data_IF_593185503356
#
_entry.id   IF_593185503356
#
_cell.length_a   1.000
_cell.length_b   1.000
_cell.length_c   1.000
_cell.angle_alpha   90.00
_cell.angle_beta   90.00
_cell.angle_gamma   90.00
#
_symmetry.space_group_name_H-M   'P 1'
#
loop_
_entity.id
_entity.type
_entity.pdbx_description
1 polymer ?
#
# COMPACT_ATOMS: atom_id res chain seq x y z
N UNK A 1 -35.28 61.38 -13.15
CA UNK A 1 -35.41 61.48 -11.85
C UNK A 1 -34.25 61.47 -10.75
N UNK A 2 -33.03 62.34 -9.99
CA UNK A 2 -32.23 61.71 -9.66
C UNK A 2 -32.21 60.71 -8.69
N UNK A 3 -31.46 60.06 -7.82
CA UNK A 3 -32.14 59.20 -6.85
C UNK A 3 -31.47 60.35 -5.75
N UNK A 4 -32.58 59.44 -4.73
CA UNK A 4 -32.70 60.78 -3.30
C UNK A 4 -31.33 60.18 -2.27
N UNK A 5 -30.72 60.92 -1.50
CA UNK A 5 -29.85 60.37 -0.91
C UNK A 5 -30.19 59.65 0.36
N UNK A 6 -31.12 59.37 0.65
CA UNK A 6 -31.90 58.09 1.16
C UNK A 6 -31.73 56.19 0.65
N UNK A 7 -31.49 56.50 -1.08
CA UNK A 7 -31.93 55.93 -2.35
C UNK A 7 -30.11 55.39 -2.00
N UNK A 8 -29.37 56.41 -2.38
CA UNK A 8 -28.33 56.26 -2.38
C UNK A 8 -27.46 55.28 -1.11
N UNK A 9 -27.74 55.85 0.09
CA UNK A 9 -27.42 55.33 1.41
C UNK A 9 -28.23 53.59 1.59
N UNK A 10 -29.22 53.16 1.15
CA UNK A 10 -30.01 51.89 1.13
C UNK A 10 -29.01 51.02 -0.22
N UNK A 11 -28.42 51.75 -1.37
CA UNK A 11 -27.86 51.19 -2.37
C UNK A 11 -26.10 50.82 -1.57
N UNK A 12 -26.03 51.78 -1.01
CA UNK A 12 -24.46 51.34 -0.52
C UNK A 12 -24.51 50.63 0.55
N UNK A 13 -25.65 50.29 1.59
CA UNK A 13 -25.85 49.41 2.49
C UNK A 13 -26.10 47.63 1.80
N UNK A 14 -26.76 47.86 1.11
CA UNK A 14 -27.15 46.49 -0.20
C UNK A 14 -25.46 46.22 -0.92
N UNK A 15 -25.03 46.94 -1.36
CA UNK A 15 -23.03 47.04 -1.95
C UNK A 15 -22.07 46.32 -1.39
N UNK A 16 -22.38 46.73 -0.05
CA UNK A 16 -21.55 46.62 1.01
C UNK A 16 -21.95 45.13 2.00
N UNK A 17 -22.98 44.90 1.72
CA UNK A 17 -23.68 43.31 2.47
C UNK A 17 -23.06 42.60 1.10
N UNK A 18 -23.71 42.58 -0.06
CA UNK A 18 -23.18 42.09 -1.33
C UNK A 18 -21.75 41.53 -1.34
N UNK A 19 -20.79 42.74 -0.84
CA UNK A 19 -19.10 42.77 -1.05
C UNK A 19 -18.96 41.82 0.18
N UNK A 20 -19.55 41.68 1.72
CA UNK A 20 -19.03 41.04 2.77
C UNK A 20 -19.11 39.54 2.55
N UNK A 21 -20.73 39.31 1.61
CA UNK A 21 -21.09 37.66 1.37
C UNK A 21 -20.12 37.13 0.32
N UNK A 22 -19.25 38.03 -0.71
CA UNK A 22 -18.45 37.52 -1.81
C UNK A 22 -17.13 37.36 -0.83
N UNK A 23 -16.55 38.12 -0.22
CA UNK A 23 -15.56 38.12 0.79
C UNK A 23 -15.72 36.87 1.66
N UNK A 24 -16.73 36.37 2.27
CA UNK A 24 -17.15 35.27 3.24
C UNK A 24 -16.50 33.74 2.00
N UNK A 25 -17.63 34.13 0.42
CA UNK A 25 -17.36 32.99 -0.21
C UNK A 25 -16.07 32.66 -0.41
N UNK A 26 -15.45 33.83 -0.86
CA UNK A 26 -13.66 33.72 -1.57
C UNK A 26 -13.33 33.05 -0.63
N UNK A 27 -13.16 33.17 0.87
CA UNK A 27 -12.51 32.53 1.96
C UNK A 27 -12.79 31.34 1.93
N UNK A 28 -14.11 30.64 1.96
CA UNK A 28 -14.26 29.73 1.78
C UNK A 28 -14.05 28.52 0.88
N UNK A 29 -13.96 29.25 -0.29
CA UNK A 29 -13.39 28.52 -1.50
C UNK A 29 -11.66 28.75 -1.70
N UNK A 30 -11.28 29.79 -0.65
CA UNK A 30 -9.74 29.40 -0.72
C UNK A 30 -9.13 28.57 0.15
N UNK A 31 -10.22 28.67 1.68
CA UNK A 31 -10.02 27.28 2.49
C UNK A 31 -9.92 25.37 1.55
N UNK A 32 -11.30 25.49 0.33
CA UNK A 32 -11.20 24.50 -0.18
C UNK A 32 -9.85 23.95 -0.84
N UNK A 33 -9.79 25.12 -1.59
CA UNK A 33 -8.76 24.74 -2.63
C UNK A 33 -7.09 24.30 -2.06
N UNK A 34 -6.60 24.83 -0.68
CA UNK A 34 -5.91 24.59 0.24
C UNK A 34 -5.88 23.05 0.68
N UNK A 35 -6.80 22.42 1.12
CA UNK A 35 -7.59 21.34 1.36
C UNK A 35 -7.27 20.24 0.25
N UNK A 36 -7.77 20.12 -0.85
CA UNK A 36 -7.51 20.06 -1.86
C UNK A 36 -6.26 19.94 -2.36
N UNK A 37 -5.70 20.74 -2.74
CA UNK A 37 -4.05 20.67 -2.70
C UNK A 37 -2.74 20.22 -2.09
N UNK A 38 -3.37 20.23 -0.52
CA UNK A 38 -2.84 19.19 0.30
C UNK A 38 -3.13 17.73 0.16
N UNK A 39 -3.96 17.49 0.24
CA UNK A 39 -4.78 16.10 0.09
C UNK A 39 -3.88 15.61 -1.66
N UNK A 40 -4.25 16.29 -2.68
CA UNK A 40 -3.57 15.96 -3.90
C UNK A 40 -1.93 15.33 -3.40
N UNK A 41 -1.24 16.93 -3.13
CA UNK A 41 0.62 16.27 -2.32
C UNK A 41 0.70 14.99 -1.85
N UNK A 42 -0.40 14.69 -0.91
CA UNK A 42 -0.25 13.21 0.00
C UNK A 42 -0.55 12.11 -1.06
N UNK A 43 -1.76 12.12 -2.12
CA UNK A 43 -1.96 11.37 -2.87
C UNK A 43 -0.31 11.02 -4.21
N UNK A 44 -0.08 12.04 -4.52
CA UNK A 44 1.22 11.88 -5.21
C UNK A 44 2.38 11.80 -4.73
N UNK A 45 2.79 11.82 -3.45
CA UNK A 45 3.63 10.93 -2.65
C UNK A 45 3.14 9.25 -2.09
N UNK A 46 1.87 9.38 -2.07
CA UNK A 46 2.23 7.49 -2.09
C UNK A 46 2.12 6.87 -3.33
N UNK A 47 1.59 7.40 -4.03
CA UNK A 47 1.96 7.07 -5.33
C UNK A 47 3.08 6.98 -5.96
N UNK A 48 4.12 7.61 -5.61
CA UNK A 48 5.77 7.74 -5.65
C UNK A 48 6.01 6.56 -4.80
N UNK A 49 5.74 6.25 -3.99
CA UNK A 49 6.19 5.17 -3.11
C UNK A 49 5.57 3.94 -2.92
N UNK A 50 4.59 3.67 -3.80
CA UNK A 50 4.19 2.26 -4.19
C UNK A 50 4.92 2.12 -5.61
N UNK A 51 5.04 3.36 -6.39
CA UNK A 51 5.93 3.26 -7.54
C UNK A 51 7.21 2.45 -7.37
N UNK A 52 7.86 3.02 -6.48
CA UNK A 52 9.06 2.49 -6.11
C UNK A 52 9.15 1.44 -5.49
N UNK A 53 8.27 0.83 -4.50
CA UNK A 53 8.38 -0.67 -4.22
C UNK A 53 7.96 -1.62 -4.90
N UNK A 54 6.80 -0.79 -6.42
CA UNK A 54 6.67 -1.78 -7.41
C UNK A 54 7.96 -2.41 -8.17
N UNK A 55 8.59 -1.13 -8.61
CA UNK A 55 10.32 -0.92 -8.94
C UNK A 55 11.02 -2.28 -8.55
N UNK A 56 11.02 -2.12 -6.98
CA UNK A 56 11.87 -2.70 -6.03
C UNK A 56 11.27 -3.90 -6.01
N UNK A 57 9.86 -4.52 -5.81
CA UNK A 57 9.76 -6.16 -6.23
C UNK A 57 10.22 -6.92 -6.95
N UNK A 58 11.27 -6.43 -8.37
CA UNK A 58 11.57 -6.99 -9.20
C UNK A 58 12.94 -7.39 -8.76
N UNK A 59 13.71 -6.21 -7.98
CA UNK A 59 15.02 -6.25 -8.07
C UNK A 59 15.69 -6.40 -6.65
N UNK A 60 15.17 -7.32 -5.27
CA UNK A 60 15.98 -7.57 -4.10
C UNK A 60 15.62 -8.48 -3.90
N UNK A 61 15.10 -9.56 -4.80
CA UNK A 61 14.47 -11.35 -4.26
C UNK A 61 15.61 -12.20 -4.70
N UNK A 62 15.24 -13.40 -4.26
CA UNK A 62 16.23 -14.80 -4.75
C UNK A 62 15.18 -14.75 -6.14
N UNK A 63 15.80 -15.48 -6.85
CA UNK A 63 15.55 -16.12 -8.30
C UNK A 63 15.54 -17.38 -8.46
N UNK A 64 14.70 -18.19 -9.51
CA UNK A 64 15.15 -19.58 -9.55
C UNK A 64 15.00 -19.29 -11.10
N UNK A 65 16.21 -20.66 -11.28
CA UNK A 65 16.26 -21.22 -12.68
C UNK A 65 15.68 -22.92 -12.51
N UNK A 66 14.53 -23.23 -13.49
CA UNK A 66 14.13 -24.74 -13.96
C UNK A 66 14.54 -25.44 -14.47
N UNK A 67 14.89 -26.39 -14.68
CA UNK A 67 15.40 -26.91 -16.28
C UNK A 67 14.70 -28.97 -15.19
N UNK A 68 14.19 -29.39 -16.08
CA UNK A 68 14.39 -31.04 -16.03
C UNK A 68 15.33 -31.75 -15.58
N UNK A 69 16.49 -31.58 -16.79
CA UNK A 69 18.11 -32.23 -16.16
C UNK A 69 17.95 -32.28 -14.80
N UNK A 70 18.05 -31.09 -13.89
CA UNK A 70 19.00 -30.46 -12.55
C UNK A 70 17.99 -30.06 -11.78
N UNK A 71 16.67 -29.89 -11.67
CA UNK A 71 16.18 -29.39 -10.88
C UNK A 71 15.89 -27.43 -10.75
N UNK A 72 15.57 -27.13 -9.65
CA UNK A 72 15.99 -25.74 -9.15
C UNK A 72 17.17 -25.46 -8.89
N UNK A 73 17.64 -24.32 -9.38
CA UNK A 73 18.65 -23.07 -8.50
C UNK A 73 18.26 -21.88 -8.52
N UNK A 74 18.69 -21.32 -7.16
CA UNK A 74 18.58 -20.08 -6.94
C UNK A 74 19.82 -19.58 -7.02
N UNK A 75 19.14 -17.86 -7.21
CA UNK A 75 20.20 -16.75 -7.76
C UNK A 75 19.55 -15.62 -7.03
N UNK A 76 20.68 -15.00 -6.24
CA UNK A 76 20.91 -13.50 -6.12
C UNK A 76 20.52 -12.44 -7.25
N UNK A 77 20.83 -12.56 -8.10
CA UNK A 77 20.81 -12.02 -9.84
C UNK A 77 20.05 -12.43 -10.55
N UNK A 78 18.64 -11.47 -11.25
CA UNK A 78 17.77 -12.05 -11.77
C UNK A 78 18.68 -12.16 -13.26
N UNK A 79 19.62 -12.03 -13.69
CA UNK A 79 20.49 -12.28 -14.92
C UNK A 79 20.70 -13.49 -15.10
N UNK A 80 21.74 -13.61 -14.43
CA UNK A 80 22.32 -15.38 -13.97
C UNK A 80 20.96 -16.34 -13.64
N UNK A 81 20.10 -15.93 -13.05
CA UNK A 81 18.61 -17.15 -13.66
C UNK A 81 17.98 -16.99 -14.61
N UNK A 82 18.27 -15.81 -15.36
CA UNK A 82 17.91 -16.34 -16.96
C UNK A 82 18.68 -16.34 -17.97
N UNK A 83 20.37 -16.19 -17.77
CA UNK A 83 20.95 -16.50 -18.28
C UNK A 83 21.63 -17.97 -18.32
N UNK A 84 21.20 -18.76 -17.07
CA UNK A 84 21.09 -19.94 -16.76
C UNK A 84 19.97 -21.13 -17.22
N UNK A 85 18.74 -20.59 -17.33
CA UNK A 85 17.58 -20.74 -18.02
C UNK A 85 17.97 -21.00 -19.73
N UNK A 86 18.28 -19.72 -20.64
CA UNK A 86 18.65 -19.87 -21.45
C UNK A 86 20.38 -20.33 -21.87
N UNK A 87 20.81 -20.85 -21.19
CA UNK A 87 22.03 -21.77 -21.76
C UNK A 87 21.23 -23.37 -21.35
N UNK A 88 20.14 -23.20 -20.86
CA UNK A 88 20.05 -25.03 -20.93
C UNK A 88 18.54 -24.82 -22.29
N UNK A 89 18.17 -23.46 -22.82
CA UNK A 89 17.26 -23.50 -24.06
C UNK A 89 17.95 -23.81 -24.93
N UNK A 90 19.58 -23.54 -24.67
CA UNK A 90 20.51 -23.68 -25.60
C UNK A 90 20.75 -24.38 -26.07
N UNK A 91 20.86 -25.67 -24.89
CA UNK A 91 21.26 -26.83 -25.17
C UNK A 91 20.48 -28.10 -26.05
N UNK A 92 19.14 -27.79 -25.05
CA UNK A 92 18.11 -28.32 -26.24
C UNK A 92 17.99 -27.87 -27.59
N UNK A 93 18.75 -26.69 -28.09
CA UNK A 93 18.64 -26.08 -29.08
C UNK A 93 19.53 -26.88 -30.20
N UNK A 94 20.90 -27.11 -29.40
CA UNK A 94 21.86 -27.87 -30.26
C UNK A 94 21.38 -29.67 -30.40
N UNK A 95 20.70 -29.71 -29.87
CA UNK A 95 20.22 -31.23 -30.12
C UNK A 95 18.81 -31.69 -30.23
N UNK A 96 18.59 -30.35 -31.14
CA UNK A 96 17.15 -30.58 -32.04
C UNK A 96 17.16 -30.67 -33.27
N UNK A 97 17.78 -32.29 -33.60
CA UNK A 97 17.84 -32.33 -35.05
C UNK A 97 17.11 -32.66 -36.03
N UNK A 98 15.16 -33.16 -35.12
CA UNK A 98 14.52 -33.71 -36.28
C UNK A 98 13.20 -32.96 -34.92
N UNK A 99 13.24 -32.32 -33.88
CA UNK A 99 12.63 -31.22 -33.32
C UNK A 99 13.15 -30.68 -32.06
N UNK A 100 12.33 -30.23 -31.33
CA UNK A 100 11.90 -29.54 -29.85
C UNK A 100 11.82 -31.04 -28.89
N UNK A 101 12.83 -30.83 -28.60
CA UNK A 101 11.95 -31.42 -27.01
C UNK A 101 10.62 -31.43 -26.18
N UNK A 102 10.15 -32.00 -26.12
CA UNK A 102 9.52 -31.61 -25.45
C UNK A 102 9.10 -31.17 -23.88
N UNK A 103 10.11 -31.59 -23.02
CA UNK A 103 10.83 -31.14 -21.88
C UNK A 103 11.35 -29.50 -21.80
N UNK A 104 11.84 -28.75 -23.21
CA UNK A 104 12.23 -27.59 -23.08
C UNK A 104 11.60 -26.50 -22.44
N UNK A 105 10.10 -26.69 -22.67
CA UNK A 105 9.01 -25.80 -22.50
C UNK A 105 8.66 -26.09 -21.05
N UNK A 106 9.78 -26.63 -20.04
CA UNK A 106 9.32 -26.73 -18.73
C UNK A 106 11.12 -25.84 -18.23
N UNK A 107 11.36 -25.71 -19.20
CA UNK A 107 12.81 -24.44 -18.47
C UNK A 107 12.10 -23.30 -18.42
N UNK A 108 12.60 -23.22 -17.04
CA UNK A 108 11.63 -21.65 -16.53
C UNK A 108 12.31 -20.62 -15.81
N UNK A 109 12.06 -19.53 -15.71
CA UNK A 109 13.09 -18.52 -14.83
C UNK A 109 12.18 -17.88 -13.64
N UNK A 110 12.17 -17.63 -12.64
CA UNK A 110 11.55 -16.79 -12.27
C UNK A 110 11.29 -16.23 -10.81
N UNK A 111 10.59 -15.48 -9.83
CA UNK A 111 11.03 -14.92 -8.77
C UNK A 111 10.55 -15.97 -7.68
N UNK A 112 11.31 -15.84 -6.82
CA UNK A 112 10.49 -16.57 -5.44
C UNK A 112 9.48 -15.11 -4.38
N UNK A 113 8.39 -15.57 -3.93
CA UNK A 113 7.71 -14.68 -3.42
C UNK A 113 7.81 -15.20 -1.82
N UNK A 114 7.76 -16.32 -2.12
CA UNK A 114 7.59 -17.14 -0.40
C UNK A 114 8.46 -18.25 -0.77
N UNK A 115 9.59 -18.88 0.70
CA UNK A 115 10.31 -19.76 0.96
C UNK A 115 10.00 -19.66 2.15
N UNK A 116 10.74 -20.77 2.43
CA UNK A 116 10.43 -21.87 3.81
C UNK A 116 11.52 -21.48 4.35
N UNK A 117 11.15 -20.85 5.79
CA UNK A 117 12.27 -20.34 6.51
C UNK A 117 12.23 -20.94 8.18
N UNK A 118 13.32 -20.88 9.03
CA UNK A 118 12.59 -22.05 10.02
C UNK A 118 12.27 -20.86 11.42
N UNK A 119 11.46 -21.30 11.92
CA UNK A 119 10.94 -20.27 13.04
C UNK A 119 11.12 -21.09 14.16
N UNK A 120 10.56 -20.40 15.16
CA UNK A 120 10.87 -20.83 17.16
C UNK A 120 12.16 -21.86 16.97
N UNK A 121 13.04 -21.50 16.30
CA UNK A 121 14.35 -22.89 16.94
C UNK A 121 15.01 -22.90 18.08
N UNK A 122 14.04 -24.27 18.26
CA UNK A 122 14.36 -23.93 20.00
C UNK A 122 15.89 -24.41 19.86
N UNK A 123 16.78 -23.95 21.41
CA UNK A 123 18.14 -24.05 20.95
C UNK A 123 18.73 -25.54 20.77
N UNK A 124 20.04 -25.70 20.42
CA UNK A 124 20.48 -26.70 19.90
C UNK A 124 20.47 -27.85 20.87
N UNK A 125 19.72 -28.64 20.58
CA UNK A 125 19.79 -30.22 21.21
C UNK A 125 20.87 -31.76 21.54
N UNK A 126 21.20 -31.98 22.33
CA UNK A 126 22.27 -33.24 21.99
C UNK A 126 21.30 -34.55 22.39
N UNK A 127 21.60 -35.49 21.81
CA UNK A 127 20.81 -36.31 21.87
C UNK A 127 21.70 -37.62 22.42
N UNK A 128 20.78 -38.77 22.93
CA UNK A 128 21.52 -39.73 24.04
C UNK A 128 22.61 -40.34 22.93
N UNK A 129 22.30 -40.32 21.86
CA UNK A 129 23.46 -40.16 21.38
C UNK A 129 24.95 -39.66 20.71
N UNK A 130 24.74 -38.42 21.45
CA UNK A 130 25.88 -37.18 21.13
C UNK A 130 25.59 -36.42 20.12
N UNK A 131 24.51 -36.52 19.44
CA UNK A 131 24.55 -35.77 18.03
C UNK A 131 23.68 -34.75 18.09
N UNK A 132 24.28 -33.79 17.97
CA UNK A 132 23.65 -32.22 18.41
C UNK A 132 22.74 -31.76 16.93
N UNK A 133 21.16 -31.97 17.21
CA UNK A 133 20.58 -31.48 16.35
C UNK A 133 19.26 -30.33 16.79
N UNK A 134 18.89 -29.26 16.19
CA UNK A 134 17.76 -28.36 15.95
C UNK A 134 16.69 -28.54 15.67
N UNK A 135 15.82 -28.78 16.51
CA UNK A 135 14.20 -28.38 16.49
C UNK A 135 13.96 -27.08 15.72
N UNK A 136 13.63 -26.68 14.55
CA UNK A 136 12.57 -25.24 14.32
C UNK A 136 11.70 -26.20 13.93
N UNK A 137 10.29 -25.40 13.52
CA UNK A 137 9.20 -25.62 12.49
C UNK A 137 9.61 -24.54 11.58
N UNK A 138 9.01 -25.08 10.30
CA UNK A 138 8.96 -24.13 8.69
C UNK A 138 8.00 -23.62 8.47
N UNK A 139 7.97 -22.57 8.33
CA UNK A 139 6.43 -21.95 7.53
C UNK A 139 7.08 -20.91 6.51
N UNK A 140 6.00 -20.80 5.32
CA UNK A 140 6.37 -19.87 3.94
C UNK A 140 6.75 -18.24 5.20
N UNK A 141 7.27 -18.01 4.63
CA UNK A 141 7.66 -16.50 5.10
C UNK A 141 8.08 -15.81 3.14
N UNK A 142 7.24 -14.83 3.27
CA UNK A 142 7.49 -13.48 2.43
C UNK A 142 9.26 -12.95 1.97
N UNK A 143 9.56 -13.00 1.13
CA UNK A 143 10.84 -12.47 0.70
C UNK A 143 10.64 -11.06 0.06
N UNK A 144 9.68 -10.76 -0.08
CA UNK A 144 9.63 -8.91 -0.46
C UNK A 144 8.84 -8.49 0.56
N UNK A 145 9.33 -7.54 1.17
CA UNK A 145 8.28 -6.87 2.33
C UNK A 145 7.69 -5.59 1.57
N UNK A 146 5.91 -5.48 1.84
CA UNK A 146 5.32 -4.21 0.80
C UNK A 146 5.02 -3.09 1.68
N UNK A 147 5.94 -2.37 2.85
CA UNK A 147 5.44 -1.51 3.88
C UNK A 147 5.24 -0.41 3.39
N UNK A 148 5.05 -0.29 1.80
CA UNK A 148 4.12 1.00 1.22
C UNK A 148 2.60 0.47 0.90
N UNK A 149 2.61 -0.76 0.35
CA UNK A 149 1.32 -1.04 0.75
C UNK A 149 0.34 -1.38 1.70
N UNK A 150 1.51 -1.87 2.41
CA UNK A 150 0.46 -2.42 4.13
C UNK A 150 0.23 -0.67 4.45
N UNK A 151 1.03 0.06 4.37
CA UNK A 151 0.49 1.64 4.65
C UNK A 151 -0.27 2.03 4.20
N UNK A 152 -0.89 1.93 2.85
CA UNK A 152 -1.67 2.31 2.03
C UNK A 152 -3.23 1.31 2.31
N UNK A 153 -2.92 0.66 2.48
CA UNK A 153 -4.00 -0.41 3.18
C UNK A 153 -4.90 0.19 4.80
N UNK A 154 -3.84 0.51 5.23
CA UNK A 154 -4.02 0.82 6.84
C UNK A 154 -4.26 2.06 6.80
N UNK A 155 -3.94 2.94 5.45
CA UNK A 155 -4.74 4.92 5.85
C UNK A 155 -6.18 4.12 4.84
N UNK A 156 -6.53 3.24 4.02
CA UNK A 156 -8.05 3.24 3.59
C UNK A 156 -8.58 3.12 4.03
N UNK A 157 -8.64 1.83 5.28
CA UNK A 157 -8.93 1.17 6.50
C UNK A 157 -9.25 2.54 7.30
N UNK A 158 -8.28 3.18 8.00
CA UNK A 158 -8.49 4.59 8.44
C UNK A 158 -9.32 5.34 8.03
N UNK A 159 -9.91 5.76 6.40
CA UNK A 159 -10.83 7.15 5.84
C UNK A 159 -11.80 6.61 5.90
N UNK A 160 -12.54 4.99 6.08
CA UNK A 160 -13.87 4.13 5.92
C UNK A 160 -13.81 4.57 7.26
N UNK A 161 -13.00 4.35 8.23
CA UNK A 161 -13.91 4.20 9.49
C UNK A 161 -14.02 6.26 10.53
N UNK A 162 -12.84 7.24 9.66
CA UNK A 162 -13.87 8.70 9.99
C UNK A 162 -14.90 8.71 8.89
N UNK A 163 -15.18 8.28 7.94
CA UNK A 163 -16.24 8.73 6.99
C UNK A 163 -17.66 8.44 8.02
N UNK A 164 -17.37 6.81 9.02
CA UNK A 164 -18.15 6.41 9.44
C UNK A 164 -18.54 7.58 11.04
N UNK A 165 -16.92 7.92 11.45
CA UNK A 165 -16.95 9.02 12.17
C UNK A 165 -17.89 9.97 12.59
N UNK A 166 -17.87 10.67 10.77
CA UNK A 166 -18.75 11.92 10.67
C UNK A 166 -19.61 11.78 10.13
N UNK A 167 -20.40 10.65 9.85
CA UNK A 167 -21.59 10.29 9.95
C UNK A 167 -22.89 10.37 11.22
N UNK A 168 -21.72 9.72 12.24
CA UNK A 168 -22.34 9.69 13.32
C UNK A 168 -21.91 11.15 14.14
N UNK A 169 -21.08 11.80 13.97
CA UNK A 169 -21.22 13.42 14.23
C UNK A 169 -22.49 14.25 13.94
N UNK A 170 -22.25 14.07 12.48
CA UNK A 170 -23.56 14.62 11.76
C UNK A 170 -25.02 14.18 12.41
N UNK A 171 -25.16 12.84 12.70
CA UNK A 171 -26.58 12.32 13.01
C UNK A 171 -26.65 12.79 14.45
N UNK A 172 -25.35 12.79 15.74
CA UNK A 172 -25.45 13.57 16.57
C UNK A 172 -25.86 15.15 16.71
N UNK A 173 -25.64 15.88 16.09
CA UNK A 173 -25.82 16.90 15.68
C UNK A 173 -27.53 17.72 15.78
N UNK A 174 -27.95 16.57 14.81
CA UNK A 174 -29.58 16.50 14.26
C UNK A 174 -30.16 15.72 15.08
N UNK A 175 -29.71 15.21 15.71
CA UNK A 175 -31.05 14.33 17.21
C UNK A 175 -31.01 14.65 18.09
N UNK A 176 -29.45 15.62 18.72
CA UNK A 176 -29.20 15.96 20.05
C UNK A 176 -28.60 14.90 20.71
N UNK A 177 -28.60 13.62 20.43
CA UNK A 177 -28.21 12.19 21.67
C UNK A 177 -26.73 12.30 21.49
N UNK A 178 -26.53 12.32 22.51
CA UNK A 178 -25.28 12.61 23.01
C UNK A 178 -24.53 11.05 22.59
N UNK A 179 -25.14 9.84 22.64
CA UNK A 179 -24.48 8.40 22.90
C UNK A 179 -23.76 8.42 21.18
N UNK A 180 -24.06 9.13 20.05
CA UNK A 180 -23.02 9.05 18.77
C UNK A 180 -22.01 10.08 18.52
N UNK A 181 -21.99 10.95 19.93
CA UNK A 181 -20.55 11.57 19.90
C UNK A 181 -19.40 10.99 20.72
N UNK A 182 -19.87 10.19 21.97
CA UNK A 182 -18.85 9.13 22.00
C UNK A 182 -18.48 8.09 21.16
N UNK A 183 -19.46 7.76 20.31
CA UNK A 183 -19.02 6.54 19.14
C UNK A 183 -18.46 7.04 17.88
N UNK A 184 -18.86 8.70 17.56
CA UNK A 184 -17.65 9.19 16.90
C UNK A 184 -16.30 9.22 17.75
N UNK A 185 -15.95 10.14 18.47
CA UNK A 185 -14.47 9.89 19.01
C UNK A 185 -13.83 8.51 19.29
N UNK A 186 -14.53 7.48 19.53
CA UNK A 186 -13.96 6.03 19.74
C UNK A 186 -13.32 5.61 18.07
N UNK A 187 -14.85 6.29 16.97
CA UNK A 187 -14.45 5.71 15.90
C UNK A 187 -12.83 6.55 15.16
N UNK A 188 -13.24 7.71 15.81
CA UNK A 188 -11.57 8.64 15.13
C UNK A 188 -10.42 8.25 15.89
N UNK A 189 -10.44 8.21 16.79
CA UNK A 189 -9.03 7.33 17.87
C UNK A 189 -8.68 5.88 17.25
N UNK A 190 -9.85 5.22 16.54
CA UNK A 190 -9.44 3.70 15.84
C UNK A 190 -9.11 4.06 14.53
N UNK A 191 -9.48 5.03 13.84
CA UNK A 191 -8.72 5.37 12.49
C UNK A 191 -7.60 5.83 12.69
N UNK A 192 -7.54 6.60 13.95
CA UNK A 192 -5.85 6.79 13.82
C UNK A 192 -4.62 5.68 14.84
N UNK A 193 -5.01 4.86 14.94
CA UNK A 193 -4.85 3.65 15.66
C UNK A 193 -4.31 2.87 14.57
N UNK A 194 -4.99 2.77 13.40
CA UNK A 194 -4.92 2.08 11.61
C UNK A 194 -3.89 2.60 11.45
N UNK A 195 -3.61 3.72 11.38
CA UNK A 195 -2.34 4.66 10.43
C UNK A 195 -1.14 4.46 11.41
N UNK A 196 -1.09 3.76 12.71
CA UNK A 196 0.21 3.77 12.94
C UNK A 196 0.48 2.28 12.66
N UNK A 197 -0.41 1.70 12.29
CA UNK A 197 0.14 -0.23 12.09
C UNK A 197 -0.19 -0.70 13.57
N UNK A 198 -0.67 -0.27 14.37
CA UNK A 198 -1.46 -0.89 15.80
C UNK A 198 -1.97 -1.76 14.80
N UNK A 199 -2.02 -3.51 14.86
CA UNK A 199 -2.46 -4.25 14.86
C UNK A 199 -3.42 -4.82 15.82
N UNK A 200 -5.01 -5.29 14.85
CA UNK A 200 -6.11 -5.65 15.57
C UNK A 200 -5.75 -6.56 16.57
#
# INVERSE_FOLDING_TARGET
MKPTYEELERQLEESQREFRAADATIHNLELKLTDMAVQLANAESKCRELAAENAGQKSGVTYFAFAPEYGFDYFANKQDAIDTAQAEIDAYRDDAFDGWDEDVRRVSWGIVIQQADGVDAEGVHISDSRHTYQTCDYQLVDMVKTPATDAFLAEVRAQGVEMYAEHLTRKAIASGENKNHAYAYLAANFAAQLRKGAAL
#
